data_IF_586461457064
#
_entry.id   IF_586461457064
#
_cell.length_a   1.000
_cell.length_b   1.000
_cell.length_c   1.000
_cell.angle_alpha   90.00
_cell.angle_beta   90.00
_cell.angle_gamma   90.00
#
_symmetry.space_group_name_H-M   'P 1'
#
loop_
_entity.id
_entity.type
_entity.pdbx_description
1 polymer ?
#
# COMPACT_ATOMS: atom_id res chain seq x y z
N UNK A 1 32.95 -12.94 8.83
CA UNK A 1 32.21 -11.43 8.26
C UNK A 1 31.58 -11.06 9.47
N UNK A 2 31.63 -10.37 10.44
CA UNK A 2 30.51 -9.25 11.69
C UNK A 2 29.16 -9.42 11.06
N UNK A 3 28.25 -10.27 11.15
CA UNK A 3 26.63 -9.41 10.89
C UNK A 3 26.51 -7.71 11.82
N UNK A 4 26.27 -7.32 11.12
CA UNK A 4 26.27 -5.59 11.41
C UNK A 4 24.65 -6.07 12.36
N UNK A 5 24.80 -5.38 13.90
CA UNK A 5 23.90 -5.89 14.60
C UNK A 5 22.28 -4.61 13.83
N UNK A 6 21.67 -5.25 14.11
CA UNK A 6 20.17 -4.05 13.43
C UNK A 6 20.16 -3.64 14.81
N UNK A 7 19.83 -2.05 14.96
CA UNK A 7 19.55 -1.39 16.19
C UNK A 7 17.92 -1.92 15.93
N UNK A 8 17.70 -2.57 17.38
CA UNK A 8 16.54 -3.35 17.71
C UNK A 8 16.29 -1.35 17.99
N UNK A 9 15.09 -0.58 17.32
CA UNK A 9 14.40 0.65 17.77
C UNK A 9 13.18 -0.20 18.57
N UNK A 10 13.07 0.14 19.86
CA UNK A 10 11.72 -0.33 20.49
C UNK A 10 10.58 0.72 20.25
N UNK A 11 9.62 0.64 19.57
CA UNK A 11 8.43 1.53 19.68
C UNK A 11 7.59 1.36 20.54
N UNK A 12 7.72 2.76 21.35
CA UNK A 12 6.82 2.72 22.17
C UNK A 12 5.95 4.16 21.45
N UNK A 13 4.61 3.55 21.09
CA UNK A 13 3.29 3.90 21.04
C UNK A 13 3.12 3.33 19.31
N UNK A 14 2.26 3.00 18.67
CA UNK A 14 1.88 2.65 17.54
C UNK A 14 1.92 3.61 16.37
N UNK A 15 2.79 3.29 15.24
CA UNK A 15 2.90 3.57 13.86
C UNK A 15 2.39 5.06 13.11
N UNK A 16 3.66 6.13 13.41
CA UNK A 16 3.64 6.94 12.84
C UNK A 16 4.55 7.35 12.04
N UNK A 17 5.20 6.09 11.43
CA UNK A 17 6.71 6.13 10.56
C UNK A 17 6.32 5.87 9.05
N UNK A 18 5.64 4.80 8.56
CA UNK A 18 5.61 4.83 7.15
C UNK A 18 5.12 5.67 6.38
N UNK A 19 3.97 6.77 7.46
CA UNK A 19 3.51 7.30 6.54
C UNK A 19 3.73 9.49 6.51
N UNK A 20 3.60 10.09 5.97
CA UNK A 20 3.49 11.33 5.82
C UNK A 20 2.60 12.07 5.33
N UNK A 21 2.71 13.51 5.49
CA UNK A 21 1.23 14.28 5.05
C UNK A 21 2.20 14.45 3.52
N UNK A 22 0.83 14.25 2.57
CA UNK A 22 0.66 14.48 0.85
C UNK A 22 0.15 15.49 0.58
N UNK A 23 0.71 16.93 -0.11
CA UNK A 23 -0.48 18.14 -0.86
C UNK A 23 -1.30 17.70 -1.38
N UNK A 24 -1.37 16.49 -2.09
CA UNK A 24 -2.41 16.07 -3.07
C UNK A 24 -3.17 15.25 -2.55
N UNK A 25 -2.31 13.54 -2.01
CA UNK A 25 -3.11 12.58 -1.23
C UNK A 25 -3.48 12.76 0.19
N UNK A 26 -3.13 13.64 1.02
CA UNK A 26 -3.52 13.98 2.49
C UNK A 26 -2.70 13.13 3.18
N UNK A 27 -2.77 11.70 3.54
CA UNK A 27 -2.34 10.89 4.11
C UNK A 27 -1.70 9.82 3.25
N UNK A 28 -0.17 9.87 3.31
CA UNK A 28 0.67 9.02 1.87
C UNK A 28 1.69 8.60 2.24
N UNK A 29 2.44 7.19 1.81
CA UNK A 29 3.62 6.68 2.09
C UNK A 29 4.85 7.22 2.06
N UNK A 30 5.97 6.92 3.33
CA UNK A 30 7.03 8.04 3.05
C UNK A 30 7.96 7.31 2.27
N UNK A 31 8.44 7.79 0.63
CA UNK A 31 9.70 6.95 0.02
C UNK A 31 10.58 6.46 0.63
N UNK A 32 11.12 5.23 0.24
CA UNK A 32 12.12 5.00 0.59
C UNK A 32 12.78 4.39 2.00
N UNK A 33 11.64 4.31 2.52
CA UNK A 33 11.49 3.60 4.21
C UNK A 33 11.61 2.13 4.28
N UNK A 34 12.40 2.03 5.06
CA UNK A 34 12.61 0.51 5.69
C UNK A 34 12.14 0.46 7.25
N UNK A 35 11.96 -0.68 7.57
CA UNK A 35 11.67 -1.10 8.94
C UNK A 35 11.04 -2.65 9.10
N UNK A 36 11.66 -3.05 9.83
CA UNK A 36 10.63 -4.19 10.90
C UNK A 36 9.46 -3.39 11.52
N UNK A 37 8.22 -4.09 11.39
CA UNK A 37 6.98 -3.98 12.26
C UNK A 37 7.02 -5.11 13.13
N UNK A 38 6.10 -4.69 14.74
CA UNK A 38 5.65 -6.08 15.47
C UNK A 38 4.29 -5.05 15.31
N UNK A 39 3.27 -6.58 15.01
CA UNK A 39 1.72 -6.23 16.03
C UNK A 39 1.45 -7.16 17.21
N UNK A 40 0.94 -5.87 17.64
CA UNK A 40 0.63 -6.02 19.46
C UNK A 40 0.22 -7.68 19.73
N UNK A 41 -0.50 -8.39 19.08
CA UNK A 41 -1.43 -9.69 19.03
C UNK A 41 -0.63 -10.53 18.28
N UNK A 42 0.80 -10.71 17.83
CA UNK A 42 2.06 -11.18 18.12
C UNK A 42 3.34 -10.54 17.85
N UNK A 43 3.20 -10.08 18.83
CA UNK A 43 4.65 -9.41 19.52
C UNK A 43 6.27 -10.04 19.49
N UNK A 44 6.13 -11.63 19.15
CA UNK A 44 7.18 -12.72 18.15
C UNK A 44 7.29 -12.32 17.08
N UNK A 45 6.15 -11.82 16.09
CA UNK A 45 6.60 -11.95 14.83
C UNK A 45 7.28 -10.10 14.49
N UNK A 46 8.28 -10.66 13.97
CA UNK A 46 8.74 -9.30 12.85
C UNK A 46 8.35 -9.22 11.65
N UNK A 47 7.75 -8.36 11.23
CA UNK A 47 7.10 -8.36 9.32
C UNK A 47 8.29 -6.77 8.79
N UNK A 48 9.16 -7.28 8.15
CA UNK A 48 10.09 -6.37 7.31
C UNK A 48 8.79 -6.06 6.11
N UNK A 49 9.24 -4.42 6.47
CA UNK A 49 8.41 -3.49 5.74
C UNK A 49 9.20 -2.22 4.86
N UNK A 50 9.11 -2.40 3.39
CA UNK A 50 9.87 -1.48 2.63
C UNK A 50 8.92 -0.74 1.87
N UNK A 51 9.16 0.70 1.76
CA UNK A 51 8.55 1.51 0.49
C UNK A 51 9.12 1.58 -0.85
N UNK A 52 9.01 1.59 -1.46
CA UNK A 52 9.73 2.06 -2.98
C UNK A 52 9.92 3.63 -3.29
N UNK A 53 10.16 4.13 -4.76
CA UNK A 53 10.91 5.34 -4.15
C UNK A 53 9.27 6.17 -4.05
N UNK A 54 7.95 5.67 -4.66
CA UNK A 54 6.47 6.78 -4.45
C UNK A 54 6.08 6.49 -2.86
N UNK A 55 6.75 6.30 -2.44
CA UNK A 55 6.50 5.95 -0.96
C UNK A 55 5.13 4.14 -0.84
N UNK A 56 4.99 3.22 -1.96
CA UNK A 56 4.37 2.29 -1.98
C UNK A 56 4.93 1.34 -1.37
N UNK A 57 4.74 0.60 -0.06
CA UNK A 57 5.07 -1.06 -0.19
C UNK A 57 4.55 -1.42 -1.30
N UNK A 58 5.68 -1.73 -2.06
CA UNK A 58 6.23 -2.97 -3.42
C UNK A 58 7.61 -2.44 -3.89
N UNK A 59 7.39 -3.24 -4.90
CA UNK A 59 9.13 -3.44 -5.88
C UNK A 59 8.96 -2.02 -6.60
N UNK A 60 10.07 -1.16 -6.88
CA UNK A 60 10.15 0.21 -7.98
C UNK A 60 9.80 -0.27 -8.95
N UNK A 61 8.72 0.68 -9.63
CA UNK A 61 8.31 0.20 -10.93
C UNK A 61 9.17 0.52 -11.93
N UNK A 62 9.55 -0.28 -12.87
CA UNK A 62 10.65 0.32 -13.50
C UNK A 62 9.56 0.42 -14.78
N UNK A 63 8.90 1.45 -15.63
CA UNK A 63 8.48 2.37 -16.70
C UNK A 63 8.28 1.33 -17.77
N UNK A 64 8.98 0.78 -18.20
CA UNK A 64 10.11 0.26 -19.24
C UNK A 64 9.30 -1.17 -19.56
N UNK A 65 9.39 -1.89 -18.12
CA UNK A 65 9.19 -3.12 -18.55
C UNK A 65 7.03 -3.09 -17.83
N UNK A 66 6.40 -1.98 -17.76
CA UNK A 66 5.35 -2.21 -17.43
C UNK A 66 4.29 -2.48 -18.76
N UNK A 67 4.06 -3.62 -19.06
CA UNK A 67 3.17 -3.99 -20.19
C UNK A 67 1.58 -4.24 -19.57
N UNK A 68 0.62 -2.90 -19.35
CA UNK A 68 -0.02 -2.63 -18.98
C UNK A 68 -0.58 -3.80 -17.57
N UNK A 69 -0.28 -3.44 -16.50
CA UNK A 69 -0.23 -3.76 -15.33
C UNK A 69 -1.54 -4.12 -15.01
N UNK A 70 -1.87 -5.08 -13.66
CA UNK A 70 -2.95 -4.64 -12.49
C UNK A 70 -2.41 -3.62 -10.97
N UNK A 71 -3.15 -2.88 -11.26
CA UNK A 71 -3.30 -1.91 -10.03
C UNK A 71 -4.19 -2.38 -8.91
N UNK A 72 -3.72 -2.44 -8.41
CA UNK A 72 -4.42 -2.82 -6.58
C UNK A 72 -4.46 -1.80 -5.49
N UNK A 73 -5.55 -0.57 -5.69
CA UNK A 73 -5.75 0.23 -4.36
C UNK A 73 -6.19 -0.55 -3.75
N UNK A 74 -6.41 0.40 -2.21
CA UNK A 74 -6.80 -0.26 -1.08
C UNK A 74 -6.15 0.26 0.28
N UNK A 75 -6.66 -0.20 1.53
CA UNK A 75 -6.57 0.09 2.99
C UNK A 75 -5.18 -1.06 3.42
N UNK A 76 -5.48 -0.99 4.17
CA UNK A 76 -4.48 -2.19 5.09
C UNK A 76 -4.50 -3.64 4.56
N UNK A 77 -5.31 -3.84 3.73
CA UNK A 77 -5.24 -5.27 3.21
C UNK A 77 -4.79 -5.43 2.37
N UNK A 78 -4.62 -4.39 1.03
CA UNK A 78 -4.23 -3.91 0.29
C UNK A 78 -2.11 -3.49 0.51
N UNK A 79 -2.27 -2.68 1.78
CA UNK A 79 -0.62 -2.47 1.51
C UNK A 79 -0.31 -3.90 2.39
N UNK A 80 -1.08 -4.74 3.11
CA UNK A 80 -0.70 -6.29 3.54
C UNK A 80 -0.40 -6.04 4.66
N UNK A 81 -0.91 -4.85 6.11
CA UNK A 81 -0.62 -4.93 6.95
C UNK A 81 -0.42 -6.38 8.42
N UNK A 82 0.20 -6.90 8.63
CA UNK A 82 0.45 -7.87 9.08
C UNK A 82 1.12 -9.12 8.14
N UNK A 83 1.27 -8.96 7.05
CA UNK A 83 1.77 -9.98 6.13
C UNK A 83 3.30 -9.78 5.57
N UNK A 84 4.09 -10.28 5.25
CA UNK A 84 5.52 -10.52 4.65
C UNK A 84 5.35 -10.36 3.36
N UNK A 85 6.77 -9.59 2.55
CA UNK A 85 6.71 -9.68 1.37
C UNK A 85 6.62 -11.24 0.39
N UNK A 86 6.13 -11.29 -0.05
CA UNK A 86 5.66 -12.18 -1.59
C UNK A 86 4.69 -13.20 -0.98
N UNK A 87 4.01 -12.61 0.41
CA UNK A 87 2.89 -13.43 0.98
C UNK A 87 1.64 -12.72 0.46
N UNK A 88 1.87 -10.99 0.84
CA UNK A 88 0.69 -10.04 0.08
C UNK A 88 0.30 -10.80 -0.79
N UNK A 89 -1.56 -10.75 -1.10
CA UNK A 89 -2.25 -11.37 -2.41
C UNK A 89 -1.90 -10.32 -3.35
N UNK A 90 -1.19 -9.26 -3.57
CA UNK A 90 -0.46 -8.63 -4.53
C UNK A 90 0.24 -9.73 -5.33
N UNK A 91 1.24 -10.05 -4.43
CA UNK A 91 2.12 -11.20 -5.34
C UNK A 91 1.59 -12.38 -5.67
N UNK A 92 0.96 -12.74 -4.65
CA UNK A 92 0.27 -14.16 -5.12
C UNK A 92 -1.06 -13.92 -6.23
N UNK A 93 -1.13 -12.72 -6.71
CA UNK A 93 -2.16 -12.38 -7.89
C UNK A 93 -1.22 -11.95 -8.90
N UNK A 94 0.35 -12.00 -9.01
CA UNK A 94 1.40 -11.85 -9.89
C UNK A 94 1.86 -13.20 -10.51
N UNK A 95 1.80 -14.13 -9.36
CA UNK A 95 2.15 -15.47 -9.59
C UNK A 95 1.08 -16.08 -10.31
N UNK A 96 0.02 -16.26 -10.04
CA UNK A 96 -1.01 -16.61 -10.35
C UNK A 96 -1.71 -16.48 -11.92
N UNK A 97 -1.38 -14.83 -12.25
CA UNK A 97 -1.67 -14.53 -13.92
C UNK A 97 -0.59 -14.44 -14.58
N UNK A 98 0.84 -14.06 -14.00
CA UNK A 98 1.72 -13.98 -14.61
C UNK A 98 2.01 -12.84 -15.22
N UNK A 99 1.14 -11.57 -14.55
CA UNK A 99 0.81 -10.28 -15.27
C UNK A 99 1.85 -9.46 -14.25
N UNK A 100 2.19 -8.15 -14.33
CA UNK A 100 2.75 -7.33 -13.56
C UNK A 100 1.23 -7.19 -12.89
N UNK A 101 1.49 -7.39 -11.03
CA UNK A 101 1.09 -6.53 -10.25
C UNK A 101 1.43 -4.98 -9.65
N UNK A 102 0.96 -3.89 -9.05
CA UNK A 102 1.30 -3.24 -8.52
C UNK A 102 0.38 -3.09 -7.26
N UNK A 103 1.00 -2.48 -6.31
CA UNK A 103 0.63 -2.36 -5.16
C UNK A 103 0.30 -0.83 -4.57
N UNK A 104 -0.30 -0.54 -4.71
CA UNK A 104 -0.68 1.32 -4.20
C UNK A 104 -1.40 1.10 -3.33
N UNK A 105 -1.81 0.22 -2.04
CA UNK A 105 -2.61 0.31 -1.23
C UNK A 105 -1.56 0.66 -0.05
N UNK A 106 -2.40 1.74 0.66
CA UNK A 106 -1.90 2.37 2.05
C UNK A 106 -2.91 2.08 3.51
N UNK A 107 -2.52 2.20 4.30
CA UNK A 107 -3.28 2.13 5.94
C UNK A 107 -3.95 3.46 5.73
N UNK A 108 -5.28 3.13 6.40
CA UNK A 108 -6.34 4.07 6.14
C UNK A 108 -6.68 4.43 5.18
N UNK A 109 -6.96 4.30 3.92
CA UNK A 109 -6.90 4.52 2.56
C UNK A 109 -8.33 4.50 2.22
N UNK A 110 -8.70 6.14 1.70
CA UNK A 110 -10.32 6.31 1.68
C UNK A 110 -10.75 6.48 0.41
N UNK A 111 -11.83 6.32 0.34
CA UNK A 111 -12.62 6.47 -1.39
C UNK A 111 -12.19 7.23 -2.10
N UNK A 112 -12.04 8.71 -1.31
CA UNK A 112 -11.28 10.57 -2.06
C UNK A 112 -10.03 9.94 -2.54
N UNK A 113 -9.25 9.78 -1.47
CA UNK A 113 -8.18 9.27 -1.93
C UNK A 113 -7.35 7.99 -3.21
N UNK A 114 -8.37 7.09 -3.24
CA UNK A 114 -8.17 6.37 -4.25
C UNK A 114 -9.12 6.71 -5.57
N UNK A 115 -9.99 7.86 -5.36
CA UNK A 115 -10.20 8.74 -6.38
C UNK A 115 -9.30 9.51 -6.96
N UNK A 116 -8.54 10.40 -6.08
CA UNK A 116 -7.26 10.99 -6.54
C UNK A 116 -5.91 10.46 -7.16
N UNK A 117 -5.80 8.97 -7.09
CA UNK A 117 -4.27 8.29 -7.43
C UNK A 117 -5.28 7.74 -8.87
N UNK A 118 -6.35 7.51 -9.20
CA UNK A 118 -6.52 7.59 -10.46
C UNK A 118 -6.38 8.28 -10.82
N UNK A 119 -6.96 9.35 -11.17
CA UNK A 119 -6.95 10.71 -11.43
C UNK A 119 -5.87 11.25 -12.10
N UNK A 120 -4.58 11.21 -10.74
CA UNK A 120 -3.37 11.43 -10.96
C UNK A 120 -1.96 10.62 -11.23
N UNK A 121 -2.24 10.20 -10.83
CA UNK A 121 -0.81 9.08 -10.46
C UNK A 121 -1.21 8.22 -11.89
N UNK A 122 -2.77 7.23 -11.97
CA UNK A 122 -2.92 6.05 -12.87
C UNK A 122 -2.08 5.89 -14.47
N UNK A 123 -2.28 7.21 -14.95
CA UNK A 123 -1.71 7.38 -16.62
C UNK A 123 -0.33 7.28 -16.64
N UNK A 124 0.34 7.54 -15.51
CA UNK A 124 1.84 6.96 -15.18
C UNK A 124 2.16 5.56 -15.42
N UNK A 125 1.12 4.48 -15.08
CA UNK A 125 1.50 3.27 -15.40
C UNK A 125 0.64 2.21 -16.26
N UNK A 126 -0.18 3.64 -16.88
CA UNK A 126 -1.31 2.76 -17.88
C UNK A 126 -2.14 1.44 -17.66
N UNK A 127 -2.48 1.27 -16.74
CA UNK A 127 -3.20 -0.22 -16.40
C UNK A 127 -4.02 -0.43 -16.99
N UNK A 128 -4.06 -2.02 -17.24
CA UNK A 128 -5.57 -2.53 -18.12
C UNK A 128 -6.36 -2.99 -17.35
N UNK A 129 -6.32 -2.86 -15.77
CA UNK A 129 -6.84 -3.50 -14.62
C UNK A 129 -6.92 -2.68 -13.29
N UNK A 130 -8.00 -2.36 -13.35
CA UNK A 130 -7.46 -1.38 -11.39
C UNK A 130 -8.45 -2.31 -10.42
N UNK A 131 -7.98 -3.02 -9.28
CA UNK A 131 -8.39 -3.31 -8.27
C UNK A 131 -8.51 -2.66 -6.97
N UNK A 132 -9.80 -2.29 -6.71
CA UNK A 132 -10.23 -1.35 -5.57
C UNK A 132 -10.47 -2.50 -4.33
N UNK A 133 -9.60 -2.22 -3.23
CA UNK A 133 -10.55 -2.74 -2.08
C UNK A 133 -11.11 -1.67 -0.92
N UNK A 134 -12.29 -1.92 -1.30
CA UNK A 134 -13.51 -0.56 -0.20
C UNK A 134 -13.44 -1.06 0.31
N UNK A 135 -14.61 -0.77 1.61
CA UNK A 135 -15.65 -1.67 2.49
C UNK A 135 -17.14 -1.05 1.71
N UNK A 136 -17.64 -1.68 1.34
CA UNK A 136 -19.06 -1.43 0.28
C UNK A 136 -19.72 -0.23 0.55
N UNK A 137 -19.61 0.07 2.62
CA UNK A 137 -20.65 0.62 2.67
C UNK A 137 -19.92 2.09 2.49
N UNK A 138 -18.35 2.42 2.06
CA UNK A 138 -17.95 3.62 1.92
C UNK A 138 -18.91 4.05 0.37
N UNK A 139 -19.04 3.22 -0.61
CA UNK A 139 -19.45 3.53 -1.86
C UNK A 139 -20.86 4.11 -1.43
N UNK A 140 -21.63 3.30 -0.46
CA UNK A 140 -23.09 3.18 -0.20
C UNK A 140 -23.29 4.89 -0.15
N UNK A 141 -22.55 5.21 0.96
CA UNK A 141 -22.39 6.61 1.58
C UNK A 141 -22.01 7.67 0.35
N UNK A 142 -21.68 7.16 -0.33
CA UNK A 142 -21.38 8.99 -1.50
C UNK A 142 -22.74 8.61 -2.37
N UNK A 143 -22.99 7.77 -3.12
CA UNK A 143 -23.78 7.26 -3.54
C UNK A 143 -25.52 7.41 -3.19
N UNK A 144 -25.47 7.63 -1.76
CA UNK A 144 -26.61 7.71 -1.34
C UNK A 144 -27.08 8.97 -0.95
N UNK A 145 -28.25 9.92 -1.78
CA UNK A 145 -28.64 11.32 -1.58
C UNK A 145 -29.19 11.65 -0.19
N UNK A 146 -29.61 10.50 0.46
CA UNK A 146 -29.90 10.93 2.18
C UNK A 146 -28.89 11.44 2.88
N UNK A 147 -27.88 10.48 2.67
CA UNK A 147 -26.01 11.13 3.75
C UNK A 147 -25.69 12.66 2.84
N UNK A 148 -25.80 12.71 1.68
CA UNK A 148 -25.37 13.94 0.94
C UNK A 148 -26.10 15.38 1.61
N UNK A 149 -27.21 15.27 2.34
CA UNK A 149 -28.22 16.20 2.62
C UNK A 149 -27.59 17.02 3.91
#
# INVERSE_FOLDING_TARGET
MPVKSIKKINSRNGDMTFYQYDRVFGFWGVPNIERDIVFQIRPDVHIHCRHNAEGNRDKDADAENLRKPIVCLGGSHTWGGGVEYGLRYTEILEKLTGRKVLNLGHCSFGLDQVCLVIIKKLENYQPSVIIVEQYPWSIHRVLNPYVNG
#
